data_IF_946254762955
#
_entry.id   IF_946254762955
#
_cell.length_a   1.000
_cell.length_b   1.000
_cell.length_c   1.000
_cell.angle_alpha   90.00
_cell.angle_beta   90.00
_cell.angle_gamma   90.00
#
_symmetry.space_group_name_H-M   'P 1'
#
loop_
_entity.id
_entity.type
_entity.pdbx_description
1 polymer ?
#
# COMPACT_ATOMS: atom_id res chain seq x y z
N UNK A 1 -1.83 5.89 -15.21
CA UNK A 1 -0.70 6.65 -15.30
C UNK A 1 -0.13 6.83 -14.01
N UNK A 2 -1.31 7.27 -12.96
CA UNK A 2 -0.78 7.45 -11.36
C UNK A 2 -0.44 5.89 -11.01
N UNK A 3 -1.63 5.16 -11.04
CA UNK A 3 -1.32 3.99 -10.54
C UNK A 3 0.00 2.96 -11.10
N UNK A 4 -0.26 3.29 -12.40
CA UNK A 4 1.33 2.40 -12.69
C UNK A 4 3.11 2.54 -12.41
N UNK A 5 2.82 4.43 -12.34
CA UNK A 5 4.07 4.88 -11.20
C UNK A 5 4.07 4.56 -9.91
N UNK A 6 3.13 4.42 -8.93
CA UNK A 6 3.01 3.72 -7.71
C UNK A 6 3.37 2.11 -7.67
N UNK A 7 2.74 1.04 -8.26
CA UNK A 7 3.81 0.08 -8.25
C UNK A 7 4.83 -0.31 -9.43
N UNK A 8 5.39 0.86 -9.65
CA UNK A 8 7.07 0.59 -9.95
C UNK A 8 7.74 -0.04 -8.43
N UNK A 9 8.57 -0.86 -9.41
CA UNK A 9 9.89 -1.28 -8.16
C UNK A 9 10.32 -0.32 -7.56
N UNK A 10 10.66 1.07 -8.02
CA UNK A 10 11.34 2.16 -7.91
C UNK A 10 10.23 2.82 -6.21
N UNK A 11 9.55 2.67 -6.29
CA UNK A 11 8.55 3.16 -5.42
C UNK A 11 8.15 2.30 -4.11
N UNK A 12 7.76 0.58 -4.97
CA UNK A 12 7.55 -0.11 -4.11
C UNK A 12 8.55 -1.25 -3.05
N UNK A 13 9.53 -0.85 -3.86
CA UNK A 13 11.35 -1.34 -2.86
C UNK A 13 11.90 -0.33 -2.46
N UNK A 14 11.44 1.10 -2.20
CA UNK A 14 12.56 1.73 -1.90
C UNK A 14 13.05 1.76 -0.74
N UNK A 15 14.49 2.25 -0.88
CA UNK A 15 14.83 2.00 0.75
C UNK A 15 14.39 2.76 1.82
N UNK A 16 13.32 3.67 1.88
CA UNK A 16 12.81 4.21 2.91
C UNK A 16 11.76 3.94 2.79
N UNK A 17 11.44 3.05 4.29
CA UNK A 17 10.23 2.76 4.79
C UNK A 17 9.28 3.67 4.93
N UNK A 18 9.06 4.85 5.21
CA UNK A 18 8.32 5.91 5.42
C UNK A 18 8.07 6.11 4.11
N UNK A 19 8.30 5.71 2.91
CA UNK A 19 8.31 6.20 1.46
C UNK A 19 7.68 5.11 0.94
N UNK A 20 7.78 3.80 1.42
CA UNK A 20 7.36 2.32 1.18
C UNK A 20 5.85 2.69 2.06
N UNK A 21 5.54 2.55 3.33
CA UNK A 21 4.21 2.89 3.84
C UNK A 21 3.26 3.37 3.03
N UNK A 22 3.99 5.04 2.95
CA UNK A 22 3.22 5.90 2.11
C UNK A 22 2.18 5.83 0.56
N UNK A 23 3.19 4.95 0.33
CA UNK A 23 2.70 4.60 -1.15
C UNK A 23 1.90 3.19 -1.47
N UNK A 24 2.45 2.58 0.22
CA UNK A 24 1.33 1.27 0.41
C UNK A 24 -0.07 1.77 0.49
N UNK A 25 0.15 3.10 1.77
CA UNK A 25 -1.73 3.92 1.58
C UNK A 25 -2.25 4.23 0.49
N UNK A 26 -1.49 4.79 -0.14
CA UNK A 26 -1.99 5.65 -1.47
C UNK A 26 -2.83 4.30 -2.10
N UNK A 27 -1.93 3.04 -2.60
CA UNK A 27 -2.14 1.83 -3.24
C UNK A 27 -3.58 1.58 -2.67
N UNK A 28 -3.50 1.34 -0.93
CA UNK A 28 -4.81 0.43 -0.46
C UNK A 28 -5.94 1.28 -1.35
N UNK A 29 -6.24 2.64 -0.95
CA UNK A 29 -6.95 3.51 -1.64
C UNK A 29 -7.77 3.26 -2.62
N UNK A 30 -6.56 3.44 -3.93
CA UNK A 30 -7.25 3.30 -4.97
C UNK A 30 -7.23 2.16 -5.40
N UNK A 31 -7.34 1.21 -5.02
CA UNK A 31 -7.57 -0.10 -5.17
C UNK A 31 -9.06 -0.52 -4.53
N UNK A 32 -9.68 -0.10 -3.37
CA UNK A 32 -10.49 -0.15 -2.83
C UNK A 32 -12.00 0.37 -3.62
N UNK A 33 -11.40 1.53 -4.95
CA UNK A 33 -12.08 2.09 -5.60
C UNK A 33 -12.42 1.65 -7.08
N UNK A 34 -11.34 0.62 -7.56
CA UNK A 34 -11.27 -0.62 -9.06
C UNK A 34 -12.17 -1.50 -8.64
N UNK A 35 -12.78 -1.77 -7.64
CA UNK A 35 -13.62 -3.21 -7.08
C UNK A 35 -15.23 -2.52 -7.61
N UNK A 36 -15.49 -3.38 -8.31
CA UNK A 36 -15.24 -5.02 -8.57
C UNK A 36 -14.37 -5.21 -10.07
N UNK A 37 -14.51 -4.20 -10.75
CA UNK A 37 -13.83 -4.36 -12.02
C UNK A 37 -12.33 -4.06 -12.20
N UNK A 38 -11.60 -4.94 -10.80
CA UNK A 38 -10.06 -4.50 -10.82
C UNK A 38 -9.48 -5.00 -11.97
N UNK A 39 -8.27 -3.75 -12.52
CA UNK A 39 -7.93 -3.44 -13.67
C UNK A 39 -6.31 -4.60 -13.60
N UNK A 40 -6.29 -5.34 -12.57
CA UNK A 40 -4.84 -6.06 -12.69
C UNK A 40 -5.06 -7.59 -12.43
N UNK A 41 -3.98 -8.14 -12.60
CA UNK A 41 -4.07 -9.75 -12.43
C UNK A 41 -3.81 -10.24 -11.25
N UNK A 42 -4.24 -11.56 -10.73
CA UNK A 42 -4.07 -12.15 -9.80
C UNK A 42 -2.43 -11.90 -9.35
N UNK A 43 -1.26 -12.05 -10.19
CA UNK A 43 0.00 -12.19 -9.46
C UNK A 43 -0.33 -10.51 -9.57
N UNK A 44 -0.37 -9.77 -9.99
CA UNK A 44 -0.15 -8.17 -9.36
C UNK A 44 -0.77 -7.62 -8.21
N UNK A 45 -1.91 -8.03 -8.42
CA UNK A 45 -2.83 -8.05 -7.02
C UNK A 45 -2.02 -8.89 -5.81
N UNK A 46 -2.10 -9.81 -6.14
CA UNK A 46 -0.65 -10.64 -4.98
C UNK A 46 0.35 -10.04 -4.24
N UNK A 47 1.16 -9.40 -5.20
CA UNK A 47 2.39 -8.44 -5.02
C UNK A 47 1.85 -7.43 -4.13
N UNK A 48 0.98 -6.37 -4.44
CA UNK A 48 -0.01 -5.63 -3.92
C UNK A 48 -0.27 -5.95 -2.46
N UNK A 49 -1.28 -7.18 -2.37
CA UNK A 49 -1.64 -7.69 -0.93
C UNK A 49 -0.18 -7.64 0.27
N UNK A 50 0.74 -8.59 -1.06
CA UNK A 50 1.87 -8.67 0.01
C UNK A 50 2.25 -7.59 0.68
N UNK A 51 2.57 -6.11 0.34
CA UNK A 51 3.15 -5.18 0.69
C UNK A 51 2.29 -4.68 1.70
N UNK A 52 0.70 -4.39 1.39
CA UNK A 52 -0.44 -3.84 2.34
C UNK A 52 0.34 -4.69 3.80
N UNK A 53 0.12 -6.07 3.76
CA UNK A 53 0.42 -6.93 4.89
C UNK A 53 1.75 -6.64 5.49
N UNK A 54 3.16 -6.17 4.94
CA UNK A 54 4.43 -5.97 4.75
C UNK A 54 4.25 -4.49 5.88
N UNK A 55 3.31 -3.62 5.34
CA UNK A 55 3.17 -2.54 5.87
C UNK A 55 2.68 -2.45 7.33
N UNK A 56 1.91 -3.21 7.68
CA UNK A 56 1.43 -3.52 9.30
C UNK A 56 2.44 -3.07 10.24
N UNK A 57 3.87 -3.76 10.02
CA UNK A 57 5.01 -3.24 10.81
C UNK A 57 5.51 -1.85 11.01
N UNK A 58 4.78 -1.21 10.24
CA UNK A 58 4.68 0.27 10.77
C UNK A 58 3.82 0.30 11.94
N UNK A 59 2.62 -0.22 12.07
CA UNK A 59 1.70 0.00 13.63
C UNK A 59 2.70 0.12 14.81
N UNK A 60 3.66 -0.54 14.73
CA UNK A 60 4.63 -0.37 16.35
C UNK A 60 5.75 0.55 15.90
N UNK A 61 6.05 1.52 14.79
CA UNK A 61 6.76 2.27 14.47
C UNK A 61 6.57 3.64 15.39
N UNK A 62 7.76 4.05 16.36
CA UNK A 62 8.04 5.28 17.15
C UNK A 62 7.07 6.74 16.50
N UNK A 63 7.34 6.67 14.92
CA UNK A 63 6.99 7.95 14.15
C UNK A 63 5.18 8.06 14.00
N UNK A 64 4.35 8.78 14.95
CA UNK A 64 3.13 8.88 14.71
C UNK A 64 2.55 9.27 13.18
N UNK A 65 3.21 9.48 12.16
CA UNK A 65 2.96 9.83 11.01
C UNK A 65 3.55 8.14 10.36
N UNK A 66 4.05 7.34 10.74
CA UNK A 66 4.35 6.24 9.62
C UNK A 66 3.25 5.24 10.43
N UNK A 67 3.07 5.66 11.45
CA UNK A 67 1.74 4.88 12.21
C UNK A 67 0.51 5.19 12.01
N UNK A 68 0.16 6.43 11.43
CA UNK A 68 -1.22 6.88 11.11
C UNK A 68 -1.23 6.19 9.68
N UNK A 69 -0.15 6.15 8.75
CA UNK A 69 -0.72 5.79 7.26
C UNK A 69 -0.34 3.86 7.51
N UNK A 70 0.11 3.50 8.25
CA UNK A 70 -0.33 1.98 9.03
C UNK A 70 -1.46 1.71 9.06
N UNK A 71 -1.98 2.59 10.18
CA UNK A 71 -3.95 2.70 10.38
C UNK A 71 -4.49 2.76 9.44
N UNK A 72 -4.06 3.67 8.51
CA UNK A 72 -5.21 3.81 6.96
C UNK A 72 -5.23 3.04 6.15
N UNK A 73 -4.18 1.67 6.16
CA UNK A 73 -3.69 0.87 5.33
C UNK A 73 -4.96 -0.25 5.88
N UNK A 74 -4.51 -0.37 7.73
CA UNK A 74 -5.48 -1.45 8.11
C UNK A 74 -7.26 -1.04 7.82
N UNK A 75 -7.25 0.33 8.28
CA UNK A 75 -8.82 0.58 7.93
C UNK A 75 -9.54 0.46 6.54
N UNK A 76 -8.39 0.65 5.57
CA UNK A 76 -8.46 0.72 4.20
C UNK A 76 -9.21 -0.85 3.67
N UNK A 77 -8.37 -2.07 4.33
CA UNK A 77 -7.77 -3.07 4.03
C UNK A 77 -9.22 -4.43 4.65
N UNK A 78 -9.49 -3.59 5.92
CA UNK A 78 -10.88 -4.20 6.76
C UNK A 78 -12.00 -3.95 6.50
N UNK A 79 -12.36 -3.27 5.74
CA UNK A 79 -13.68 -2.58 4.96
C UNK A 79 -13.70 -2.68 3.70
#
# INVERSE_FOLDING_TARGET
>A
MLITALVSEELLKHSNFAIQVAVTSCLSEIIRGMVPDTPYSDKTMHDIFSLMISSFASLTHKSTYINAKGFRILETTAN
#
